data_IF_264542880004
#
_entry.id   IF_264542880004
#
_cell.length_a   1.000
_cell.length_b   1.000
_cell.length_c   1.000
_cell.angle_alpha   90.00
_cell.angle_beta   90.00
_cell.angle_gamma   90.00
#
_symmetry.space_group_name_H-M   'P 1'
#
loop_
_entity.id
_entity.type
_entity.pdbx_description
1 polymer ?
#
# COMPACT_ATOMS: atom_id res chain seq x y z
N UNK A 1 42.88 -7.21 4.76
CA UNK A 1 42.39 -6.59 5.81
C UNK A 1 42.01 -7.52 6.74
N UNK A 2 42.52 -7.39 7.92
CA UNK A 2 42.11 -8.90 8.48
C UNK A 2 41.08 -8.04 9.39
N UNK A 3 40.00 -9.08 9.73
CA UNK A 3 38.74 -9.04 10.09
C UNK A 3 39.11 -9.03 11.56
N UNK A 4 39.29 -7.79 12.84
CA UNK A 4 39.67 -8.55 14.10
C UNK A 4 38.67 -8.96 14.91
N UNK A 5 38.55 -10.13 14.95
CA UNK A 5 37.82 -11.26 16.14
C UNK A 5 37.07 -10.29 17.04
N UNK A 6 36.11 -9.56 17.23
CA UNK A 6 36.33 -9.23 18.53
C UNK A 6 36.05 -10.21 19.93
N UNK A 7 36.56 -9.73 21.01
CA UNK A 7 37.01 -10.93 22.27
C UNK A 7 35.48 -11.14 22.84
N UNK A 8 35.28 -12.36 22.99
CA UNK A 8 33.59 -12.75 23.38
C UNK A 8 33.61 -12.49 24.73
N UNK A 9 35.46 -12.04 25.55
CA UNK A 9 34.87 -12.22 27.34
C UNK A 9 34.71 -10.88 27.05
N UNK A 10 35.44 -9.54 26.34
CA UNK A 10 35.19 -7.98 26.44
C UNK A 10 34.06 -7.79 27.00
N UNK A 11 33.68 -6.51 27.24
CA UNK A 11 32.78 -5.86 27.62
C UNK A 11 31.84 -5.53 26.15
N UNK A 12 32.40 -5.38 25.25
CA UNK A 12 31.56 -5.09 24.37
C UNK A 12 31.16 -6.54 23.31
N UNK A 13 31.79 -7.18 23.80
CA UNK A 13 31.85 -9.05 23.32
C UNK A 13 30.80 -9.60 23.76
N UNK A 14 30.52 -9.35 25.50
CA UNK A 14 29.32 -9.55 26.12
C UNK A 14 28.19 -9.55 25.99
N UNK A 15 28.52 -7.88 25.65
CA UNK A 15 26.85 -7.11 25.15
C UNK A 15 26.56 -7.28 23.96
N UNK A 16 27.26 -7.72 22.75
CA UNK A 16 27.06 -8.37 21.45
C UNK A 16 26.57 -9.64 21.48
N UNK A 17 27.07 -10.62 22.63
CA UNK A 17 26.31 -12.05 23.17
C UNK A 17 24.88 -12.25 23.36
N UNK A 18 24.53 -11.26 24.44
CA UNK A 18 23.36 -10.79 24.87
C UNK A 18 22.25 -10.21 24.18
N UNK A 19 22.77 -9.62 23.21
CA UNK A 19 22.00 -8.83 22.35
C UNK A 19 21.69 -9.41 20.94
N UNK A 20 22.47 -10.32 20.65
CA UNK A 20 22.13 -11.78 19.58
C UNK A 20 21.74 -12.64 19.88
N UNK A 21 21.65 -12.95 21.30
CA UNK A 21 21.01 -13.96 22.20
C UNK A 21 18.88 -13.31 22.68
N UNK A 22 19.09 -12.29 22.29
CA UNK A 22 17.49 -11.69 22.70
C UNK A 22 17.46 -11.51 21.15
N UNK A 23 17.76 -11.00 20.37
CA UNK A 23 17.38 -11.34 18.87
C UNK A 23 17.08 -12.61 18.36
N UNK A 24 17.74 -13.59 18.82
CA UNK A 24 17.52 -14.91 18.15
C UNK A 24 16.24 -15.75 19.32
N UNK A 25 16.16 -14.97 20.53
CA UNK A 25 14.69 -15.45 20.75
C UNK A 25 13.69 -14.98 20.51
N UNK A 26 13.78 -13.61 19.89
CA UNK A 26 12.71 -13.04 19.50
C UNK A 26 12.87 -13.02 17.66
N UNK A 27 13.28 -14.02 17.26
CA UNK A 27 13.04 -14.50 15.91
C UNK A 27 12.24 -15.51 16.10
N UNK A 28 12.19 -16.36 17.18
CA UNK A 28 11.35 -17.55 17.09
C UNK A 28 9.75 -17.09 17.52
N UNK A 29 9.33 -16.07 17.94
CA UNK A 29 8.43 -15.11 18.27
C UNK A 29 7.74 -14.00 17.67
N UNK A 30 7.84 -13.77 16.80
CA UNK A 30 7.05 -12.37 16.27
C UNK A 30 5.90 -11.97 16.96
N UNK A 31 6.02 -10.96 17.05
CA UNK A 31 4.70 -10.25 17.87
C UNK A 31 3.48 -9.52 16.08
N UNK A 32 2.47 -9.30 16.92
CA UNK A 32 1.16 -9.13 16.10
C UNK A 32 1.18 -7.73 16.23
N UNK A 33 1.07 -6.83 15.38
CA UNK A 33 0.98 -5.49 15.60
C UNK A 33 -0.33 -5.00 14.72
N UNK A 34 -1.30 -4.84 14.92
CA UNK A 34 -2.29 -3.65 14.57
C UNK A 34 -1.87 -2.19 13.99
N UNK A 35 -1.36 -1.89 12.81
CA UNK A 35 -1.00 -1.07 12.45
C UNK A 35 -2.36 0.10 11.28
N UNK A 36 -2.57 0.94 11.48
CA UNK A 36 -2.84 2.05 10.42
C UNK A 36 -2.39 3.49 9.81
N UNK A 37 -2.21 3.43 8.75
CA UNK A 37 -2.02 4.63 7.99
C UNK A 37 -3.49 5.77 7.23
N UNK A 38 -3.42 6.84 7.33
CA UNK A 38 -4.16 7.56 6.61
C UNK A 38 -3.59 8.01 5.17
N UNK A 39 -4.59 7.90 3.95
CA UNK A 39 -4.43 8.05 3.04
C UNK A 39 -5.32 9.35 2.30
N UNK A 40 -4.54 9.98 1.98
CA UNK A 40 -5.38 11.57 0.83
C UNK A 40 -5.87 10.62 -0.60
N UNK A 41 -6.99 11.28 -1.17
CA UNK A 41 -7.15 10.82 -2.75
C UNK A 41 -7.12 12.30 -3.23
N UNK A 42 -6.42 12.46 -4.12
CA UNK A 42 -6.48 13.53 -5.40
C UNK A 42 -7.44 12.72 -6.00
N UNK A 43 -8.84 13.32 -6.33
CA UNK A 43 -9.86 13.23 -7.72
C UNK A 43 -10.03 14.19 -8.54
N UNK A 44 -10.35 14.42 -9.61
CA UNK A 44 -11.44 15.96 -10.26
C UNK A 44 -12.54 15.78 -9.41
N UNK A 45 -13.05 14.73 -9.06
CA UNK A 45 -14.90 14.63 -8.64
C UNK A 45 -14.58 15.24 -7.14
N UNK A 46 -13.36 14.68 -6.43
CA UNK A 46 -13.27 15.11 -5.09
C UNK A 46 -13.79 13.90 -4.10
N UNK A 47 -14.16 12.89 -4.88
CA UNK A 47 -14.53 11.92 -3.94
C UNK A 47 -13.73 10.76 -3.00
N UNK A 48 -14.42 10.06 -2.14
CA UNK A 48 -13.72 9.15 -1.20
C UNK A 48 -13.69 7.61 -2.05
N UNK A 49 -12.65 7.09 -1.45
CA UNK A 49 -12.76 5.37 -1.99
C UNK A 49 -14.22 4.41 -1.10
N UNK A 50 -14.57 3.91 -1.65
CA UNK A 50 -15.61 2.96 -1.24
C UNK A 50 -15.18 2.27 0.32
N UNK A 51 -15.68 1.88 1.54
CA UNK A 51 -15.28 1.59 2.45
C UNK A 51 -15.21 -0.15 2.51
N UNK A 52 -13.68 -0.93 2.31
CA UNK A 52 -13.47 -2.48 2.04
C UNK A 52 -13.15 -3.17 3.31
N UNK A 53 -13.26 -4.61 3.30
CA UNK A 53 -13.25 -5.22 4.77
C UNK A 53 -12.76 -6.57 4.38
N UNK A 54 -11.58 -6.84 4.34
CA UNK A 54 -11.08 -8.63 3.98
C UNK A 54 -10.14 -8.96 5.48
N UNK A 55 -9.79 -10.15 5.05
CA UNK A 55 -9.59 -10.60 6.21
C UNK A 55 -7.66 -10.27 7.09
N UNK A 56 -7.22 -9.76 6.06
CA UNK A 56 -5.92 -8.78 5.68
C UNK A 56 -5.92 -8.07 5.79
N UNK A 57 -6.94 -6.75 5.73
CA UNK A 57 -6.68 -5.56 5.72
C UNK A 57 -8.32 -4.72 5.35
N UNK A 58 -8.42 -3.52 6.42
CA UNK A 58 -9.31 -2.37 6.27
C UNK A 58 -9.22 -0.94 5.75
N UNK A 59 -10.21 -1.06 4.76
CA UNK A 59 -10.29 0.62 4.19
C UNK A 59 -11.37 1.05 4.77
N UNK A 60 -11.41 2.23 5.55
CA UNK A 60 -12.98 3.07 6.33
C UNK A 60 -12.21 4.26 5.51
N UNK A 61 -13.74 5.06 5.21
CA UNK A 61 -13.38 6.58 4.89
C UNK A 61 -13.49 7.18 6.26
N UNK A 62 -12.11 8.61 6.37
CA UNK A 62 -12.43 9.15 7.68
C UNK A 62 -13.07 10.27 7.26
N UNK A 63 -13.13 11.04 5.90
CA UNK A 63 -13.39 11.78 5.38
C UNK A 63 -13.92 11.76 3.72
N UNK A 64 -14.65 13.04 3.04
CA UNK A 64 -14.76 13.11 1.28
C UNK A 64 -13.26 12.83 0.76
N UNK A 65 -12.22 12.87 1.39
CA UNK A 65 -11.48 12.71 0.23
C UNK A 65 -10.28 11.64 0.96
N UNK A 66 -10.18 11.40 2.50
CA UNK A 66 -9.41 10.97 2.96
C UNK A 66 -10.26 9.34 3.86
N UNK A 67 -9.05 8.45 3.96
CA UNK A 67 -9.09 7.23 4.44
C UNK A 67 -8.30 6.73 5.01
N UNK A 68 -8.59 5.59 5.82
CA UNK A 68 -7.82 4.74 6.57
C UNK A 68 -7.61 3.53 6.33
N UNK A 69 -5.93 3.02 5.91
CA UNK A 69 -6.00 1.63 5.98
C UNK A 69 -5.50 1.28 7.16
N UNK A 70 -6.03 -0.01 7.55
CA UNK A 70 -5.63 -0.75 8.60
C UNK A 70 -4.96 -2.25 8.27
N UNK A 71 -3.94 -2.38 8.31
CA UNK A 71 -2.89 -3.61 8.26
C UNK A 71 -2.72 -5.00 9.89
N UNK A 72 -2.54 -5.51 9.66
CA UNK A 72 -2.39 -6.62 10.88
C UNK A 72 -1.01 -7.52 10.32
N UNK A 73 0.15 -6.63 10.88
CA UNK A 73 1.65 -7.45 10.46
C UNK A 73 2.22 -7.74 11.62
N UNK A 74 2.84 -9.01 11.40
CA UNK A 74 3.46 -9.57 11.91
C UNK A 74 5.21 -9.07 12.51
N UNK A 75 5.65 -9.08 13.27
CA UNK A 75 7.27 -8.16 13.51
C UNK A 75 7.98 -8.29 14.53
N UNK A 76 9.24 -8.38 14.59
CA UNK A 76 9.66 -8.35 15.61
C UNK A 76 9.97 -7.50 17.38
N UNK A 77 9.38 -6.06 16.48
CA UNK A 77 9.56 -4.95 17.18
C UNK A 77 8.65 -4.00 16.40
N UNK A 78 8.34 -2.92 16.94
CA UNK A 78 7.45 -1.59 16.08
C UNK A 78 7.85 -1.03 15.04
N UNK A 79 9.49 -0.95 15.23
CA UNK A 79 10.06 -0.31 13.59
C UNK A 79 10.11 -1.72 12.56
N UNK A 80 10.56 -2.43 12.73
CA UNK A 80 10.36 -3.80 11.68
C UNK A 80 8.46 -4.02 11.43
N UNK A 81 7.48 -3.42 12.07
CA UNK A 81 6.13 -4.00 11.64
C UNK A 81 6.23 -2.72 10.71
N UNK A 82 6.00 -1.53 11.38
CA UNK A 82 6.39 -0.41 10.36
C UNK A 82 6.79 -0.15 9.36
N UNK A 83 7.93 -0.81 8.97
CA UNK A 83 8.27 -0.93 7.63
C UNK A 83 8.08 -1.78 6.81
N UNK A 84 7.18 -3.09 7.35
CA UNK A 84 6.64 -4.07 6.37
C UNK A 84 5.43 -3.54 6.20
N UNK A 85 4.97 -2.96 7.61
CA UNK A 85 3.29 -1.98 6.60
C UNK A 85 3.65 -0.76 5.88
N UNK A 86 4.68 -0.39 5.75
CA UNK A 86 5.03 1.05 4.96
C UNK A 86 5.29 0.54 3.28
N UNK A 87 5.90 -0.77 3.49
CA UNK A 87 6.29 -1.70 1.95
C UNK A 87 4.88 -2.02 1.62
N UNK A 88 4.15 -2.30 2.21
CA UNK A 88 2.48 -2.99 2.07
C UNK A 88 1.63 -1.65 1.30
N UNK A 89 1.52 -0.97 1.85
CA UNK A 89 0.66 0.18 2.02
C UNK A 89 1.23 0.95 0.78
N UNK A 90 2.11 1.36 0.31
CA UNK A 90 2.76 1.42 -0.67
C UNK A 90 2.45 0.99 -1.77
N UNK A 91 2.60 -0.64 -1.77
CA UNK A 91 2.09 -1.38 -2.91
C UNK A 91 0.22 -1.25 -2.95
N UNK A 92 -0.57 -1.27 -2.14
CA UNK A 92 -1.90 -0.96 -2.16
C UNK A 92 -1.85 0.52 -2.63
N UNK A 93 -1.32 1.21 -2.80
CA UNK A 93 -1.59 3.00 -2.93
C UNK A 93 -1.22 2.86 -4.01
N UNK A 94 -0.43 2.16 -4.82
CA UNK A 94 0.10 2.21 -6.12
C UNK A 94 -0.72 0.98 -7.13
N UNK A 95 -1.58 0.62 -6.55
CA UNK A 95 -2.34 -0.67 -6.82
C UNK A 95 -3.70 0.11 -7.26
N UNK A 96 -4.04 0.91 -5.76
CA UNK A 96 -5.25 1.55 -6.17
C UNK A 96 -5.43 2.78 -7.44
N UNK A 97 -3.99 3.27 -7.45
CA UNK A 97 -3.34 4.22 -8.39
C UNK A 97 -4.83 3.54 -10.13
N UNK A 98 -3.90 2.45 -10.28
CA UNK A 98 -4.25 1.59 -11.40
C UNK A 98 -5.48 1.75 -11.31
N UNK A 99 -6.24 0.95 -10.53
CA UNK A 99 -7.66 0.37 -9.89
C UNK A 99 -8.95 1.55 -9.82
N UNK A 100 -8.36 2.59 -9.93
CA UNK A 100 -9.61 3.72 -9.93
C UNK A 100 -9.03 4.79 -10.76
N UNK A 101 -7.98 4.96 -11.11
CA UNK A 101 -7.04 6.34 -11.92
C UNK A 101 -6.86 7.08 -10.89
N UNK A 102 -7.04 6.91 -9.36
CA UNK A 102 -6.39 8.36 -8.65
C UNK A 102 -5.17 7.93 -8.37
N UNK A 103 -4.91 9.58 -7.79
CA UNK A 103 -3.65 9.74 -6.86
C UNK A 103 -4.28 9.57 -5.46
N UNK A 104 -2.96 8.75 -4.65
CA UNK A 104 -3.13 8.84 -3.62
C UNK A 104 -1.60 9.07 -2.93
N UNK A 105 -2.06 9.50 -1.68
CA UNK A 105 -0.53 10.98 -0.61
C UNK A 105 -0.84 9.82 0.66
N UNK A 106 0.19 9.33 1.29
CA UNK A 106 0.17 9.12 2.76
C UNK A 106 -0.09 9.96 3.37
N UNK A 107 -0.60 10.42 4.37
CA UNK A 107 -0.67 11.63 5.11
C UNK A 107 0.20 11.41 6.42
N UNK A 108 0.25 10.17 6.95
CA UNK A 108 0.50 9.57 7.75
C UNK A 108 1.86 8.59 7.88
N UNK A 109 3.11 8.61 8.93
CA UNK A 109 3.76 6.92 8.59
C UNK A 109 2.86 6.02 9.49
N UNK A 110 2.88 4.99 9.53
CA UNK A 110 2.14 3.54 10.43
C UNK A 110 2.53 3.89 11.28
N UNK A 111 1.20 3.67 12.54
CA UNK A 111 0.78 4.09 13.43
C UNK A 111 0.16 2.72 14.00
N UNK A 112 0.62 2.53 15.45
CA UNK A 112 -0.21 1.15 16.14
C UNK A 112 -1.54 1.87 16.74
N UNK A 113 -2.63 0.86 16.56
CA UNK A 113 -4.28 1.54 16.91
C UNK A 113 -4.56 0.83 17.70
N UNK A 114 -5.41 1.49 18.39
CA UNK A 114 -6.38 0.31 19.38
C UNK A 114 -7.58 -0.49 18.69
N UNK A 115 -7.45 -2.35 18.59
CA UNK A 115 -8.60 -2.36 17.63
C UNK A 115 -10.07 -2.52 17.84
N UNK A 116 -9.75 -1.81 19.39
CA UNK A 116 -11.33 -1.65 20.25
C UNK A 116 -11.86 0.02 19.32
N UNK A 117 -11.20 -0.06 18.50
CA UNK A 117 -11.83 1.74 17.39
C UNK A 117 -12.74 1.67 16.02
N UNK A 118 -12.23 0.26 16.19
CA UNK A 118 -12.85 0.29 14.73
C UNK A 118 -13.87 -1.38 14.01
N UNK A 119 -14.00 -1.83 14.78
CA UNK A 119 -15.32 -2.51 14.60
C UNK A 119 -16.38 -2.08 14.04
N UNK A 120 -16.51 -1.05 13.39
CA UNK A 120 -17.91 -0.24 13.20
C UNK A 120 -18.66 -1.20 12.45
N UNK A 121 -19.75 -1.16 11.90
CA UNK A 121 -20.13 -2.12 11.22
C UNK A 121 -20.62 -1.65 10.03
N UNK A 122 -18.90 -1.66 9.59
CA UNK A 122 -18.66 -1.23 7.89
C UNK A 122 -19.67 -1.74 6.71
N UNK A 123 -20.67 -0.42 5.96
CA UNK A 123 -21.60 -1.05 5.11
C UNK A 123 -21.29 -2.44 4.32
N UNK A 124 -21.93 -2.87 3.53
CA UNK A 124 -22.03 -3.94 2.57
C UNK A 124 -20.96 -3.36 1.46
N UNK A 125 -19.87 -4.41 0.95
CA UNK A 125 -18.73 -3.86 0.01
C UNK A 125 -20.09 -3.80 -1.21
N UNK A 126 -19.50 -2.30 -1.71
CA UNK A 126 -20.22 -2.20 -3.42
C UNK A 126 -19.18 -2.59 -4.26
N UNK A 127 -19.28 -2.96 -5.14
CA UNK A 127 -18.11 -3.33 -6.44
C UNK A 127 -18.47 -2.59 -7.45
N UNK A 128 -17.66 -2.24 -8.67
CA UNK A 128 -17.94 -1.87 -9.89
C UNK A 128 -18.22 -2.82 -10.62
N UNK A 129 -19.17 -2.73 -11.34
CA UNK A 129 -19.37 -3.71 -12.08
C UNK A 129 -18.67 -3.78 -13.53
N UNK A 130 -18.46 -2.96 -14.29
CA UNK A 130 -18.27 -2.89 -15.96
C UNK A 130 -16.62 -2.97 -15.63
N UNK A 131 -16.59 -3.73 -16.35
CA UNK A 131 -14.89 -4.74 -16.54
C UNK A 131 -14.27 -4.10 -17.56
N UNK A 132 -15.14 -3.45 -18.46
CA UNK A 132 -14.06 -3.00 -19.59
C UNK A 132 -13.65 -1.41 -19.23
N UNK A 133 -14.07 -0.82 -18.35
CA UNK A 133 -13.79 0.34 -17.68
C UNK A 133 -12.78 0.71 -17.79
N UNK A 134 -12.08 1.70 -18.73
CA UNK A 134 -10.55 2.40 -18.94
C UNK A 134 -10.26 3.71 -18.69
N UNK A 135 -11.59 4.25 -19.13
CA UNK A 135 -11.55 6.05 -18.74
C UNK A 135 -12.16 6.32 -17.60
N UNK A 136 -11.62 7.62 -17.19
CA UNK A 136 -12.18 8.42 -16.24
C UNK A 136 -11.82 7.41 -14.73
N UNK A 137 -12.80 7.55 -14.00
CA UNK A 137 -13.07 7.08 -12.39
C UNK A 137 -14.31 6.10 -12.58
N UNK A 138 -14.21 4.88 -11.46
CA UNK A 138 -15.51 4.03 -11.23
C UNK A 138 -16.20 4.14 -10.02
N UNK A 139 -17.12 5.12 -10.29
CA UNK A 139 -17.84 6.17 -9.63
C UNK A 139 -19.17 5.35 -9.60
N UNK A 140 -19.26 5.51 -8.16
CA UNK A 140 -20.85 4.90 -7.39
C UNK A 140 -21.46 5.67 -6.93
N UNK A 141 -22.67 6.32 -6.11
CA UNK A 141 -22.64 7.18 -5.32
C UNK A 141 -21.94 8.16 -4.60
N UNK A 142 -21.27 8.58 -5.37
CA UNK A 142 -20.20 9.81 -5.13
C UNK A 142 -18.99 9.43 -4.41
N UNK A 143 -19.07 7.58 -4.51
CA UNK A 143 -17.44 7.18 -4.23
C UNK A 143 -16.67 6.43 -5.56
N UNK A 144 -15.43 6.57 -5.48
CA UNK A 144 -14.82 5.19 -6.11
C UNK A 144 -15.44 3.96 -5.16
N UNK A 145 -15.38 2.85 -6.57
CA UNK A 145 -15.34 1.90 -5.94
C UNK A 145 -14.12 0.65 -7.03
N UNK A 146 -14.14 -0.13 -6.15
CA UNK A 146 -13.20 -1.39 -6.53
C UNK A 146 -13.84 -2.43 -7.27
N UNK A 147 -13.52 -3.26 -8.17
CA UNK A 147 -13.97 -4.48 -8.84
C UNK A 147 -13.65 -5.59 -7.63
N UNK A 148 -14.17 -6.54 -7.66
CA UNK A 148 -14.67 -7.89 -6.88
C UNK A 148 -12.54 -8.83 -6.99
N UNK A 149 -12.12 -8.62 -8.04
CA UNK A 149 -10.78 -9.08 -8.42
C UNK A 149 -9.42 -7.87 -7.80
N UNK A 150 -9.61 -6.48 -7.70
CA UNK A 150 -9.34 -5.48 -7.15
C UNK A 150 -9.22 -5.68 -5.65
N UNK A 151 -10.03 -6.09 -4.57
CA UNK A 151 -10.23 -6.07 -3.53
C UNK A 151 -9.09 -7.66 -3.31
N UNK A 152 -9.55 -8.17 -4.29
CA UNK A 152 -8.35 -10.10 -4.01
C UNK A 152 -7.17 -9.78 -3.74
N UNK A 153 -6.42 -8.83 -4.95
CA UNK A 153 -5.57 -8.71 -5.43
C UNK A 153 -4.61 -8.15 -4.11
N UNK A 154 -5.48 -6.88 -3.97
CA UNK A 154 -5.17 -5.39 -2.16
C UNK A 154 -4.86 -6.80 -1.18
N UNK A 155 -5.70 -8.25 -1.04
CA UNK A 155 -5.89 -9.23 -0.29
C UNK A 155 -4.05 -9.60 -0.12
N UNK A 156 -3.94 -9.70 -1.00
CA UNK A 156 -2.98 -10.16 -1.27
C UNK A 156 -1.48 -9.63 -1.42
N UNK A 157 -1.48 -8.45 -1.38
CA UNK A 157 -0.78 -7.37 -1.00
C UNK A 157 -0.53 -6.63 0.41
N UNK A 158 -1.58 -6.95 1.20
CA UNK A 158 -2.13 -6.96 2.63
C UNK A 158 -1.14 -8.39 3.55
N UNK A 159 -1.16 -9.39 2.63
CA UNK A 159 -0.61 -10.94 3.01
C UNK A 159 1.03 -11.20 2.80
N UNK A 160 1.71 -9.94 2.00
CA UNK A 160 2.93 -9.98 1.42
C UNK A 160 2.84 -10.90 0.06
N UNK A 161 1.51 -11.83 -0.28
CA UNK A 161 1.33 -12.97 -1.41
C UNK A 161 1.79 -12.58 -2.71
N UNK A 162 2.89 -12.63 -2.71
CA UNK A 162 3.05 -11.76 -4.15
C UNK A 162 3.86 -12.94 -4.69
N UNK A 163 3.70 -13.20 -6.16
CA UNK A 163 4.60 -13.87 -7.08
C UNK A 163 5.34 -12.80 -7.75
N UNK A 164 6.69 -13.18 -8.93
CA UNK A 164 6.85 -12.69 -9.54
C UNK A 164 6.43 -11.66 -10.86
N UNK A 165 5.52 -11.91 -10.83
CA UNK A 165 4.49 -11.23 -11.62
C UNK A 165 3.68 -10.31 -11.45
N UNK A 166 3.25 -10.67 -10.02
CA UNK A 166 2.66 -9.41 -9.14
C UNK A 166 3.15 -8.00 -8.66
N UNK A 167 4.68 -8.93 -8.77
CA UNK A 167 5.80 -7.47 -7.63
C UNK A 167 6.18 -6.74 -9.81
N UNK A 168 6.01 -7.35 -10.42
CA UNK A 168 6.66 -6.88 -11.52
C UNK A 168 5.20 -5.81 -12.23
N UNK A 169 3.80 -6.32 -11.91
CA UNK A 169 3.05 -5.57 -12.28
C UNK A 169 2.89 -4.46 -11.21
N UNK A 170 3.47 -4.50 -9.55
CA UNK A 170 3.22 -3.65 -8.95
C UNK A 170 4.36 -2.40 -8.85
N UNK A 171 5.70 -2.53 -9.79
CA UNK A 171 6.81 -2.09 -10.11
C UNK A 171 5.78 -0.91 -11.18
N UNK A 172 5.21 -1.81 -12.28
CA UNK A 172 4.61 -0.86 -13.23
C UNK A 172 3.69 0.13 -13.00
N UNK A 173 2.52 -0.44 -12.02
CA UNK A 173 1.80 0.36 -10.72
C UNK A 173 2.00 1.67 -10.13
N UNK A 174 3.19 1.52 -10.00
CA UNK A 174 3.78 2.20 -9.09
C UNK A 174 4.48 3.44 -10.17
N UNK A 175 4.91 3.15 -11.31
CA UNK A 175 5.53 3.89 -12.04
C UNK A 175 4.19 5.07 -12.72
N UNK A 176 2.92 4.02 -12.91
CA UNK A 176 1.69 4.76 -13.55
C UNK A 176 1.23 6.17 -11.94
N UNK A 177 1.29 5.89 -11.12
CA UNK A 177 0.79 6.17 -9.79
C UNK A 177 1.50 7.40 -9.47
N UNK A 178 3.14 7.69 -9.60
CA UNK A 178 4.22 8.57 -10.06
C UNK A 178 3.74 9.22 -10.80
N UNK A 179 3.37 9.04 -12.02
CA UNK A 179 2.85 10.06 -12.87
C UNK A 179 1.80 11.03 -12.72
N UNK A 180 0.70 10.46 -12.31
CA UNK A 180 -0.26 10.83 -11.89
C UNK A 180 -0.04 11.71 -10.59
N UNK A 181 0.61 11.48 -9.72
CA UNK A 181 1.24 12.19 -9.56
C UNK A 181 1.74 13.67 -9.36
N UNK A 182 2.45 13.27 -10.16
CA UNK A 182 3.12 14.68 -11.34
C UNK A 182 1.98 15.61 -11.85
N UNK A 183 1.33 14.51 -12.45
CA UNK A 183 0.05 15.95 -13.33
C UNK A 183 -0.62 16.63 -12.65
N UNK A 184 -1.29 15.92 -11.04
CA UNK A 184 -1.97 16.82 -10.36
C UNK A 184 -1.45 18.02 -9.57
N UNK A 185 0.17 17.77 -9.48
CA UNK A 185 1.03 19.39 -8.94
C UNK A 185 1.36 20.13 -10.24
N UNK A 186 0.50 19.70 -11.34
CA UNK A 186 0.63 20.99 -12.13
C UNK A 186 1.84 21.44 -12.27
N UNK A 187 2.72 20.87 -12.21
CA UNK A 187 4.43 21.24 -12.34
C UNK A 187 4.81 21.94 -13.53
N UNK A 188 4.44 23.46 -13.82
CA UNK A 188 4.60 23.64 -15.45
C UNK A 188 5.94 23.93 -16.38
N UNK A 189 7.23 23.44 -15.46
CA UNK A 189 8.30 23.11 -15.75
C UNK A 189 8.82 21.80 -16.59
N UNK A 190 8.11 21.17 -16.96
CA UNK A 190 8.13 19.71 -16.92
C UNK A 190 7.07 19.27 -18.57
N UNK A 191 6.50 20.55 -19.10
CA UNK A 191 5.14 20.04 -19.62
C UNK A 191 5.61 19.24 -21.16
N UNK A 192 6.86 19.18 -21.48
CA UNK A 192 6.98 18.10 -22.55
C UNK A 192 7.46 16.89 -22.15
N UNK A 193 8.16 16.51 -20.73
CA UNK A 193 8.86 15.84 -20.22
C UNK A 193 7.05 14.87 -19.40
N UNK A 194 6.14 15.43 -19.22
CA UNK A 194 5.23 15.13 -18.46
C UNK A 194 4.14 14.35 -19.60
N UNK A 195 4.31 14.85 -20.61
CA UNK A 195 3.92 14.63 -22.09
C UNK A 195 4.28 13.07 -22.64
N UNK A 196 5.60 13.23 -22.45
CA UNK A 196 6.40 11.67 -22.68
C UNK A 196 5.66 11.21 -21.49
N UNK A 197 5.84 10.99 -20.38
CA UNK A 197 5.77 10.49 -18.84
C UNK A 197 3.96 10.15 -18.59
N UNK A 198 3.04 10.67 -19.62
CA UNK A 198 1.74 10.55 -20.11
C UNK A 198 1.89 9.31 -20.80
N UNK A 199 2.25 9.51 -22.31
CA UNK A 199 2.87 8.04 -23.16
C UNK A 199 2.40 6.82 -22.31
N UNK A 200 4.16 7.65 -21.31
CA UNK A 200 4.59 5.86 -20.59
C UNK A 200 3.15 5.37 -19.81
N UNK A 201 2.43 6.27 -18.98
CA UNK A 201 1.66 6.09 -17.74
C UNK A 201 0.70 5.40 -18.17
N UNK A 202 0.08 6.25 -19.41
CA UNK A 202 -1.34 5.08 -20.76
C UNK A 202 -0.74 3.64 -20.92
N UNK A 203 0.40 3.53 -21.09
CA UNK A 203 1.17 1.70 -21.86
C UNK A 203 1.44 1.40 -20.46
N UNK A 204 1.56 1.97 -19.55
CA UNK A 204 1.32 1.11 -18.41
C UNK A 204 0.36 0.89 -17.56
N UNK A 205 -0.71 1.72 -17.76
CA UNK A 205 -2.01 1.21 -17.38
C UNK A 205 -2.97 0.75 -17.75
N UNK A 206 -2.50 0.34 -19.60
CA UNK A 206 -3.16 -0.28 -20.50
C UNK A 206 -2.75 -1.69 -20.34
N UNK A 207 -1.56 -1.79 -19.72
CA UNK A 207 -0.40 -2.71 -20.12
C UNK A 207 -0.70 -3.44 -18.41
N UNK A 208 -1.06 -2.57 -17.25
CA UNK A 208 -1.30 -3.10 -15.65
C UNK A 208 -3.00 -3.85 -16.40
N UNK A 209 -3.82 -2.97 -16.82
CA UNK A 209 -5.20 -3.95 -16.88
C UNK A 209 -5.75 -4.59 -17.81
N UNK A 210 -4.25 -4.84 -18.86
CA UNK A 210 -4.65 -6.14 -19.31
C UNK A 210 -4.12 -7.62 -18.47
N UNK A 211 -3.34 -7.12 -17.75
CA UNK A 211 -2.61 -8.04 -17.11
C UNK A 211 -3.16 -8.81 -15.49
N UNK A 212 -3.94 -7.88 -14.83
CA UNK A 212 -4.63 -7.85 -13.88
C UNK A 212 -5.71 -9.20 -13.79
N UNK A 213 -6.49 -9.18 -15.02
CA UNK A 213 -7.47 -10.46 -15.23
C UNK A 213 -6.60 -11.86 -15.13
N UNK A 214 -5.13 -12.23 -15.22
CA UNK A 214 -4.09 -13.17 -15.44
C UNK A 214 -3.25 -13.21 -14.52
N UNK A 215 -3.91 -12.25 -13.19
CA UNK A 215 -2.76 -12.49 -12.35
C UNK A 215 -3.27 -13.08 -10.72
#
# INVERSE_FOLDING_TARGET
MRTSEIDPTCDLGQRLKIATAKALEALDSPQHFDLAVKVNILTPANVSLYPYHDAAFTIASSSDHEFVIFLQIDGYDEYDAKQECFSQINGMVDFLAVATNGSFHLLTDPYVYAPSEHRQQLPDTVYWLDHDWMDDFPLKNDHLCLREVDKTFLNRIALADLNNKSETFLKTAHLFHMARKYDDVGISFLKTFAESCMEIATVLYVSAGVVLPRL
#
